data_IF_810558167863
#
_entry.id   IF_810558167863
#
_cell.length_a   1.000
_cell.length_b   1.000
_cell.length_c   1.000
_cell.angle_alpha   90.00
_cell.angle_beta   90.00
_cell.angle_gamma   90.00
#
_symmetry.space_group_name_H-M   'P 1'
#
loop_
_entity.id
_entity.type
_entity.pdbx_description
1 polymer ?
#
# COMPACT_ATOMS: atom_id res chain seq x y z
N UNK A 1 -41.24 5.65 52.87
CA UNK A 1 -41.06 6.79 51.99
C UNK A 1 -40.38 7.09 50.57
N UNK A 2 -41.21 6.47 50.01
CA UNK A 2 -40.30 6.88 48.52
C UNK A 2 -40.33 8.38 47.95
N UNK A 3 -38.76 8.73 47.73
CA UNK A 3 -38.33 9.67 47.24
C UNK A 3 -37.58 9.16 45.67
N UNK A 4 -38.41 9.19 44.54
CA UNK A 4 -37.97 8.92 42.94
C UNK A 4 -36.60 10.39 42.72
N UNK A 5 -35.77 9.56 42.25
CA UNK A 5 -34.60 10.26 42.34
C UNK A 5 -34.69 10.55 40.43
N UNK A 6 -34.82 12.04 40.44
CA UNK A 6 -35.73 12.75 39.38
C UNK A 6 -35.08 12.46 38.20
N UNK A 7 -34.34 11.45 37.65
CA UNK A 7 -33.87 11.12 36.15
C UNK A 7 -34.04 12.20 35.24
N UNK A 8 -35.06 13.15 35.24
CA UNK A 8 -34.95 14.34 34.09
C UNK A 8 -33.83 15.31 34.03
N UNK A 9 -32.15 15.23 35.05
CA UNK A 9 -31.49 16.18 35.57
C UNK A 9 -30.42 15.65 33.71
N UNK A 10 -30.07 14.63 33.93
CA UNK A 10 -29.64 13.65 32.75
C UNK A 10 -29.52 14.13 31.33
N UNK A 11 -30.84 14.54 31.04
CA UNK A 11 -31.82 14.59 29.58
C UNK A 11 -31.15 16.29 28.80
N UNK A 12 -30.31 17.16 29.11
CA UNK A 12 -30.46 18.48 29.10
C UNK A 12 -29.22 18.45 28.12
N UNK A 13 -29.03 18.53 26.65
CA UNK A 13 -29.10 18.87 25.56
C UNK A 13 -27.31 18.64 25.45
N UNK A 14 -27.24 17.26 24.65
CA UNK A 14 -26.44 16.90 23.29
C UNK A 14 -26.35 18.19 22.63
N UNK A 15 -25.87 19.77 22.68
CA UNK A 15 -26.31 20.90 21.78
C UNK A 15 -25.14 20.69 20.91
N UNK A 16 -25.55 19.69 19.55
CA UNK A 16 -24.35 19.52 18.43
C UNK A 16 -23.78 20.96 18.36
N UNK A 17 -22.73 21.08 18.36
CA UNK A 17 -21.86 22.69 18.12
C UNK A 17 -21.35 22.33 16.56
N UNK A 18 -22.56 22.93 15.64
CA UNK A 18 -22.65 22.97 14.17
C UNK A 18 -21.75 24.04 13.75
N UNK A 19 -20.55 24.32 14.05
CA UNK A 19 -19.25 24.82 13.47
C UNK A 19 -19.71 25.32 11.85
N UNK A 20 -20.92 26.04 11.87
CA UNK A 20 -21.48 26.69 10.50
C UNK A 20 -20.40 28.08 10.32
N UNK A 21 -18.86 27.71 9.96
CA UNK A 21 -18.24 28.81 9.67
C UNK A 21 -19.12 29.40 7.89
N UNK A 22 -19.38 30.53 7.88
CA UNK A 22 -19.98 31.40 7.07
C UNK A 22 -18.85 31.76 6.16
N UNK A 23 -17.82 30.39 4.95
CA UNK A 23 -17.02 30.90 4.30
C UNK A 23 -16.62 31.86 3.79
N UNK A 24 -15.88 33.17 3.47
CA UNK A 24 -16.12 34.33 2.91
C UNK A 24 -15.97 34.15 1.64
N UNK A 25 -16.28 34.63 0.61
CA UNK A 25 -16.15 34.64 -0.74
C UNK A 25 -14.93 34.30 -1.30
N UNK A 26 -14.21 34.91 -0.85
CA UNK A 26 -12.59 34.93 -1.06
C UNK A 26 -11.66 33.01 -0.56
N UNK A 27 -12.64 32.72 0.00
CA UNK A 27 -12.26 31.23 0.54
C UNK A 27 -12.79 30.34 -0.21
N UNK A 28 -14.15 30.60 -0.54
CA UNK A 28 -14.93 29.42 -1.48
C UNK A 28 -14.08 29.90 -2.94
N UNK A 29 -13.66 30.59 -3.30
CA UNK A 29 -12.65 30.76 -4.84
C UNK A 29 -11.57 30.06 -4.93
N UNK A 30 -10.68 30.01 -3.70
CA UNK A 30 -10.28 28.89 -3.44
C UNK A 30 -10.38 27.81 -3.60
N UNK A 31 -10.93 27.31 -2.65
CA UNK A 31 -11.70 26.28 -2.39
C UNK A 31 -12.17 25.55 -3.68
N UNK A 32 -13.04 26.49 -4.67
CA UNK A 32 -13.07 25.97 -5.97
C UNK A 32 -11.94 25.25 -6.71
N UNK A 33 -11.17 26.38 -6.95
CA UNK A 33 -9.94 26.33 -7.73
C UNK A 33 -9.05 25.29 -7.04
N UNK A 34 -9.01 24.54 -5.98
CA UNK A 34 -8.61 23.46 -5.32
C UNK A 34 -8.79 22.46 -5.79
N UNK A 35 -10.46 22.60 -5.99
CA UNK A 35 -11.53 21.43 -6.30
C UNK A 35 -10.95 20.66 -8.33
N UNK A 36 -10.88 22.11 -8.97
CA UNK A 36 -10.70 21.83 -10.36
C UNK A 36 -9.34 21.52 -10.42
N UNK A 37 -7.64 22.07 -9.69
CA UNK A 37 -6.52 21.46 -9.42
C UNK A 37 -7.05 20.01 -9.27
N UNK A 38 -7.36 19.17 -7.85
CA UNK A 38 -7.38 18.31 -7.85
C UNK A 38 -8.51 17.32 -9.01
N UNK A 39 -9.10 17.98 -9.44
CA UNK A 39 -9.43 17.33 -11.12
C UNK A 39 -9.02 16.87 -11.97
N UNK A 40 -7.82 17.73 -12.21
CA UNK A 40 -6.82 17.99 -13.04
C UNK A 40 -6.07 16.88 -12.93
N UNK A 41 -5.43 16.90 -11.33
CA UNK A 41 -4.79 16.04 -11.58
C UNK A 41 -4.55 14.51 -11.13
N UNK A 42 -5.90 14.07 -10.83
CA UNK A 42 -6.72 12.94 -11.10
C UNK A 42 -6.77 12.37 -12.35
N UNK A 43 -7.46 12.92 -12.97
CA UNK A 43 -7.24 13.12 -14.74
C UNK A 43 -5.65 12.70 -15.57
N UNK A 44 -4.66 13.66 -14.80
CA UNK A 44 -3.51 12.98 -15.58
C UNK A 44 -2.70 12.09 -14.91
N UNK A 45 -3.63 11.76 -13.54
CA UNK A 45 -3.03 10.41 -12.78
C UNK A 45 -3.21 8.91 -13.50
N UNK A 46 -4.78 9.24 -13.88
CA UNK A 46 -5.84 8.13 -14.55
C UNK A 46 -5.56 7.66 -16.02
N UNK A 47 -4.52 8.36 -16.69
CA UNK A 47 -4.24 8.62 -18.45
C UNK A 47 -3.01 7.17 -18.06
N UNK A 48 -2.27 6.67 -17.97
CA UNK A 48 -1.69 5.66 -17.27
C UNK A 48 -1.95 4.53 -17.43
N UNK A 49 -3.27 4.34 -16.47
CA UNK A 49 -4.44 3.32 -16.30
C UNK A 49 -4.82 3.39 -17.33
N UNK A 50 -5.48 4.02 -17.99
CA UNK A 50 -5.98 4.00 -19.11
C UNK A 50 -5.40 3.11 -20.50
N UNK A 51 -4.21 3.97 -20.22
CA UNK A 51 -3.24 3.52 -21.59
C UNK A 51 -3.17 1.57 -20.78
N UNK A 52 -2.75 1.54 -20.28
CA UNK A 52 -2.99 -0.39 -19.88
C UNK A 52 -4.43 -0.88 -19.83
N UNK A 53 -5.27 -0.65 -19.32
CA UNK A 53 -6.63 -0.94 -19.92
C UNK A 53 -6.55 -1.20 -21.10
N UNK A 54 -6.54 0.31 -22.30
CA UNK A 54 -6.68 -0.20 -23.87
C UNK A 54 -5.83 -0.97 -24.26
N UNK A 55 -4.44 -0.78 -24.07
CA UNK A 55 -3.66 -1.94 -24.45
C UNK A 55 -4.02 -3.24 -23.98
N UNK A 56 -4.66 -3.59 -22.93
CA UNK A 56 -4.76 -5.32 -22.25
C UNK A 56 -5.91 -5.61 -23.10
N UNK A 57 -6.92 -4.46 -23.66
CA UNK A 57 -8.28 -5.23 -24.98
C UNK A 57 -7.80 -5.19 -25.85
N UNK A 58 -7.14 -5.17 -26.51
CA UNK A 58 -6.23 -4.28 -27.98
C UNK A 58 -6.34 -5.98 -28.47
N UNK A 59 -6.96 -6.34 -29.48
CA UNK A 59 -6.30 -7.40 -30.50
C UNK A 59 -5.26 -7.38 -31.31
N UNK A 60 -4.19 -8.41 -30.31
CA UNK A 60 -2.49 -8.43 -30.34
C UNK A 60 -1.99 -8.08 -29.67
N UNK A 61 -0.53 -7.71 -30.04
CA UNK A 61 0.55 -8.01 -28.78
C UNK A 61 0.48 -6.27 -28.51
N UNK A 62 0.46 -5.69 -26.77
CA UNK A 62 0.11 -4.53 -26.53
C UNK A 62 1.75 -3.76 -27.07
N UNK A 63 2.90 -4.52 -27.54
CA UNK A 63 4.17 -4.05 -28.07
C UNK A 63 4.04 -3.11 -29.27
N UNK A 64 2.92 -3.83 -29.82
CA UNK A 64 2.62 -3.24 -31.68
C UNK A 64 1.99 -2.20 -32.03
N UNK A 65 1.02 -1.33 -30.82
CA UNK A 65 -0.28 -0.59 -30.91
C UNK A 65 0.70 0.83 -30.91
N UNK A 66 -0.43 1.64 -31.98
CA UNK A 66 0.62 3.46 -32.34
C UNK A 66 -0.50 3.70 -31.83
N UNK A 67 -1.58 3.50 -31.15
CA UNK A 67 -3.13 4.37 -30.64
C UNK A 67 -3.07 3.94 -29.01
N UNK A 68 -3.47 5.50 -28.64
CA UNK A 68 -4.11 5.42 -27.11
C UNK A 68 -4.99 4.41 -27.00
N UNK A 69 -6.25 4.44 -28.14
CA UNK A 69 -7.38 3.25 -27.62
C UNK A 69 -6.67 2.41 -28.79
N UNK A 70 -7.32 1.02 -28.91
CA UNK A 70 -7.40 0.47 -29.94
C UNK A 70 -8.08 0.02 -30.65
N UNK A 71 -7.53 -0.26 -32.50
CA UNK A 71 -8.62 -0.31 -33.18
C UNK A 71 -10.23 -1.25 -33.10
N UNK A 72 -9.36 -2.30 -32.82
CA UNK A 72 -10.32 -3.67 -32.19
C UNK A 72 -9.94 -3.64 -30.59
N UNK A 73 -11.50 -3.74 -30.34
CA UNK A 73 -11.36 -4.42 -28.56
C UNK A 73 -11.65 -5.93 -28.90
N UNK A 74 -10.99 -6.54 -27.71
CA UNK A 74 -11.16 -7.93 -28.16
C UNK A 74 -10.74 -8.15 -25.87
N UNK A 75 -11.47 -9.31 -25.78
CA UNK A 75 -11.03 -10.10 -24.66
C UNK A 75 -10.54 -11.24 -24.41
N UNK A 76 -9.67 -11.37 -25.85
CA UNK A 76 -8.88 -13.14 -26.02
C UNK A 76 -7.28 -12.55 -25.28
N UNK A 77 -7.40 -11.86 -24.73
CA UNK A 77 -5.72 -11.18 -24.21
C UNK A 77 -6.13 -11.84 -22.79
N UNK A 78 -7.34 -11.78 -22.40
CA UNK A 78 -7.24 -12.38 -20.75
C UNK A 78 -7.88 -13.67 -21.33
N UNK A 79 -8.61 -14.21 -21.95
CA UNK A 79 -8.75 -15.69 -22.43
C UNK A 79 -7.44 -16.61 -22.45
N UNK A 80 -6.52 -16.00 -22.91
CA UNK A 80 -5.55 -16.51 -23.19
C UNK A 80 -4.53 -16.75 -21.72
N UNK A 81 -4.50 -15.28 -20.95
CA UNK A 81 -3.54 -15.35 -20.36
C UNK A 81 -4.56 -16.97 -19.09
N UNK A 82 -5.96 -17.06 -18.99
CA UNK A 82 -6.40 -17.63 -18.20
C UNK A 82 -6.60 -19.33 -18.70
N UNK A 83 -6.69 -19.42 -20.09
CA UNK A 83 -6.26 -20.87 -20.48
C UNK A 83 -5.05 -21.45 -20.98
N UNK A 84 -4.12 -20.35 -21.46
CA UNK A 84 -2.83 -20.77 -22.10
C UNK A 84 -1.52 -20.49 -21.15
N UNK A 85 -1.82 -19.92 -19.85
CA UNK A 85 -0.91 -19.59 -19.24
C UNK A 85 -1.02 -20.27 -17.63
N UNK A 86 0.07 -20.26 -16.60
CA UNK A 86 -0.30 -20.82 -15.54
C UNK A 86 -0.67 -19.44 -14.26
N UNK A 87 -1.47 -18.37 -15.10
CA UNK A 87 -1.86 -17.55 -14.37
C UNK A 87 -2.43 -17.14 -12.77
N UNK A 88 -3.53 -18.37 -12.50
CA UNK A 88 -4.27 -18.80 -11.47
C UNK A 88 -2.95 -19.20 -10.65
N UNK A 89 -1.53 -19.97 -10.93
CA UNK A 89 -0.82 -20.45 -9.95
C UNK A 89 0.45 -19.31 -9.61
N UNK A 90 0.46 -18.60 -10.19
CA UNK A 90 1.71 -17.39 -10.17
C UNK A 90 0.43 -16.11 -9.06
N UNK A 91 -0.61 -16.19 -9.26
CA UNK A 91 -1.34 -15.18 -8.41
C UNK A 91 -1.55 -15.82 -7.24
N UNK A 92 -1.80 -16.63 -6.71
CA UNK A 92 -1.62 -17.86 -5.81
C UNK A 92 -0.77 -17.87 -5.30
N UNK A 93 0.41 -17.90 -6.16
CA UNK A 93 1.69 -17.90 -5.29
C UNK A 93 1.85 -16.63 -4.47
N UNK A 94 2.14 -15.67 -5.25
CA UNK A 94 2.15 -14.83 -4.86
C UNK A 94 1.20 -14.22 -3.30
N UNK A 95 0.51 -14.24 -3.51
CA UNK A 95 -1.11 -14.33 -2.54
C UNK A 95 -0.37 -14.58 -1.09
N UNK A 96 -0.42 -16.06 -1.23
CA UNK A 96 0.69 -16.99 -0.46
C UNK A 96 1.90 -16.02 0.45
N UNK A 97 2.65 -15.91 -0.52
CA UNK A 97 4.29 -15.08 0.18
C UNK A 97 3.67 -14.07 0.43
N UNK A 98 2.94 -13.10 -0.34
CA UNK A 98 2.47 -11.28 0.49
C UNK A 98 2.23 -11.74 1.57
N UNK A 99 0.80 -12.36 2.02
CA UNK A 99 0.39 -12.72 3.44
C UNK A 99 1.07 -13.41 3.88
N UNK A 100 1.93 -14.49 4.08
CA UNK A 100 3.21 -14.83 4.89
C UNK A 100 4.14 -13.52 5.67
N UNK A 101 4.64 -13.21 4.53
CA UNK A 101 5.79 -11.98 4.66
C UNK A 101 5.12 -10.74 6.04
N UNK A 102 3.45 -10.48 5.33
CA UNK A 102 3.47 -9.07 5.98
C UNK A 102 2.87 -9.56 7.08
N UNK A 103 2.35 -10.59 7.57
CA UNK A 103 2.06 -11.49 9.10
C UNK A 103 3.38 -11.20 10.17
N UNK A 104 4.46 -12.21 9.29
CA UNK A 104 5.45 -11.67 10.10
C UNK A 104 5.99 -10.72 10.50
N UNK A 105 5.51 -9.44 9.43
CA UNK A 105 6.63 -8.55 9.68
C UNK A 105 5.60 -7.76 10.62
N UNK A 106 4.14 -7.89 10.82
CA UNK A 106 3.58 -7.22 11.76
C UNK A 106 4.13 -8.15 12.79
N UNK A 107 4.14 -9.28 13.24
CA UNK A 107 4.37 -9.83 14.50
C UNK A 107 6.04 -9.28 15.11
N UNK A 108 6.91 -9.17 13.97
CA UNK A 108 8.09 -8.52 14.94
C UNK A 108 8.23 -6.90 14.43
N UNK A 109 7.61 -6.06 13.47
CA UNK A 109 7.68 -4.95 13.49
C UNK A 109 6.33 -4.37 14.71
N UNK A 110 5.45 -4.62 14.54
CA UNK A 110 4.81 -3.64 16.02
C UNK A 110 4.92 -4.00 17.66
N UNK A 111 5.96 -4.85 17.95
CA UNK A 111 6.45 -4.70 19.45
C UNK A 111 7.63 -3.94 19.65
N UNK A 112 8.52 -4.21 18.20
CA UNK A 112 9.72 -3.11 18.19
C UNK A 112 9.51 -1.78 18.24
N UNK A 113 8.29 -1.07 17.43
CA UNK A 113 7.33 -0.04 17.29
C UNK A 113 6.80 0.27 19.06
N UNK A 114 6.26 -0.62 19.21
CA UNK A 114 5.46 -0.22 20.68
C UNK A 114 6.78 0.08 21.55
N UNK A 115 8.12 -0.55 21.57
CA UNK A 115 9.00 -0.65 22.79
C UNK A 115 9.84 0.51 22.15
N UNK A 116 9.96 1.06 20.92
CA UNK A 116 10.85 2.11 20.29
C UNK A 116 9.53 3.49 20.82
N UNK A 117 8.43 3.37 20.85
CA UNK A 117 7.24 4.41 20.95
C UNK A 117 6.92 4.58 22.68
N UNK A 118 7.32 3.82 23.18
CA UNK A 118 6.45 3.69 24.61
C UNK A 118 7.37 3.30 25.64
N UNK A 119 8.45 2.35 25.52
CA UNK A 119 9.37 2.39 26.57
C UNK A 119 10.36 3.41 26.83
N UNK A 120 10.89 3.53 27.76
CA UNK A 120 12.02 4.51 28.60
C UNK A 120 12.98 3.38 28.40
N UNK A 121 14.42 3.22 27.45
CA UNK A 121 15.17 2.49 27.66
C UNK A 121 16.61 3.26 26.79
N UNK A 122 17.83 2.88 27.63
CA UNK A 122 19.11 3.90 27.36
C UNK A 122 19.62 3.56 26.38
N UNK A 123 19.45 2.64 25.02
CA UNK A 123 19.64 2.42 23.68
C UNK A 123 18.84 3.36 23.11
N UNK A 124 17.76 3.56 23.29
CA UNK A 124 16.29 4.10 22.45
C UNK A 124 16.79 5.32 21.21
N UNK A 125 17.22 6.21 21.22
CA UNK A 125 17.73 7.23 20.51
C UNK A 125 18.63 7.19 19.62
N UNK A 126 19.86 5.94 20.27
CA UNK A 126 21.00 5.53 19.05
C UNK A 126 20.63 4.34 18.26
N UNK A 127 19.32 3.43 18.64
CA UNK A 127 18.71 2.61 18.03
C UNK A 127 17.27 2.90 16.99
N UNK A 128 16.73 4.08 16.95
CA UNK A 128 16.26 4.87 15.92
C UNK A 128 16.93 5.11 15.09
N UNK A 129 18.03 6.14 15.25
CA UNK A 129 18.85 6.39 14.51
C UNK A 129 19.77 4.87 13.61
N UNK A 130 20.06 4.61 14.19
CA UNK A 130 20.39 2.83 13.33
C UNK A 130 19.67 2.45 12.33
N UNK A 131 18.16 2.64 12.58
CA UNK A 131 17.44 1.83 12.09
C UNK A 131 16.90 2.64 10.74
N UNK A 132 17.01 4.09 11.09
CA UNK A 132 17.15 4.97 10.12
C UNK A 132 18.12 5.37 8.72
N UNK A 133 19.46 4.83 8.96
CA UNK A 133 20.39 5.05 8.18
C UNK A 133 20.50 3.57 7.64
N UNK A 134 19.89 2.36 8.15
CA UNK A 134 19.63 0.93 7.77
C UNK A 134 18.88 1.29 6.36
N UNK A 135 17.59 2.52 6.66
CA UNK A 135 16.38 2.41 5.32
C UNK A 135 16.79 3.06 4.43
N UNK A 136 18.21 4.07 5.21
CA UNK A 136 18.73 4.36 3.78
C UNK A 136 19.39 3.82 2.66
N UNK A 137 19.52 2.78 3.11
CA UNK A 137 20.79 1.77 2.57
C UNK A 137 19.54 0.82 1.12
N UNK A 138 19.89 1.23 -0.12
CA UNK A 138 18.89 0.79 -1.28
C UNK A 138 19.29 -1.03 -1.30
N UNK A 139 17.79 -1.26 -0.95
CA UNK A 139 18.05 -3.01 -1.06
C UNK A 139 18.76 -3.61 -2.00
N UNK A 140 18.63 -3.01 -3.33
CA UNK A 140 18.84 -3.53 -4.66
C UNK A 140 20.47 -3.68 -4.28
N UNK A 141 21.22 -3.04 -3.71
CA UNK A 141 22.79 -2.74 -3.42
C UNK A 141 22.98 -4.19 -2.65
N UNK A 142 22.15 -5.05 -1.87
CA UNK A 142 21.97 -6.00 -0.66
C UNK A 142 22.00 -7.25 -1.98
N UNK A 143 21.38 -7.11 -2.91
CA UNK A 143 20.76 -8.27 -4.09
C UNK A 143 21.86 -9.42 -4.39
N UNK A 144 23.32 -8.82 -4.62
CA UNK A 144 24.01 -9.76 -4.90
C UNK A 144 24.50 -10.40 -3.74
N UNK A 145 24.75 -9.68 -2.69
CA UNK A 145 25.42 -10.56 -1.67
C UNK A 145 24.15 -11.61 -1.19
N UNK A 146 23.50 -11.28 -0.71
CA UNK A 146 21.68 -11.65 -0.30
C UNK A 146 21.97 -13.31 -1.60
N UNK A 147 21.94 -13.45 -2.91
CA UNK A 147 21.87 -14.19 -3.75
C UNK A 147 23.35 -15.03 -3.32
N UNK A 148 24.68 -14.64 -3.56
CA UNK A 148 25.64 -15.49 -3.33
C UNK A 148 25.71 -16.65 -2.01
N UNK A 149 24.68 -16.43 -1.45
CA UNK A 149 24.32 -16.97 -0.18
C UNK A 149 23.93 -17.38 0.04
N UNK A 150 22.57 -17.41 -1.03
CA UNK A 150 21.71 -18.36 -1.27
C UNK A 150 22.09 -19.69 -2.72
N UNK A 151 23.21 -19.10 -3.56
CA UNK A 151 23.61 -20.13 -4.29
C UNK A 151 24.31 -20.96 -3.79
N UNK A 152 25.28 -20.18 -2.57
CA UNK A 152 26.28 -21.20 -1.68
C UNK A 152 25.65 -22.37 -1.00
N UNK A 153 24.37 -21.83 -0.18
CA UNK A 153 23.43 -23.19 0.27
C UNK A 153 22.66 -23.85 -0.02
N UNK A 154 22.64 -23.82 -2.11
CA UNK A 154 21.87 -24.59 -2.97
C UNK A 154 20.27 -24.53 -2.47
N UNK A 155 19.97 -23.00 -2.03
CA UNK A 155 18.77 -22.36 -1.89
C UNK A 155 18.09 -21.87 -2.56
N UNK A 156 18.35 -22.17 -4.12
CA UNK A 156 17.52 -21.95 -5.01
C UNK A 156 16.31 -22.34 -5.31
N UNK A 157 15.53 -21.60 -5.75
CA UNK A 157 13.88 -22.13 -6.11
C UNK A 157 13.36 -22.79 -5.44
N UNK A 158 13.42 -22.11 -4.13
CA UNK A 158 13.08 -22.21 -2.78
C UNK A 158 12.32 -21.13 -2.29
N UNK A 159 10.66 -21.38 -2.08
CA UNK A 159 9.67 -19.85 -2.34
C UNK A 159 9.97 -20.06 -0.54
N UNK A 160 10.18 -20.58 -0.27
CA UNK A 160 10.67 -20.14 1.59
C UNK A 160 11.64 -19.16 1.65
N UNK A 161 12.48 -19.46 0.81
CA UNK A 161 13.39 -18.83 1.05
C UNK A 161 13.27 -16.72 0.82
N UNK A 162 13.12 -17.01 -0.68
CA UNK A 162 12.12 -15.70 -1.15
C UNK A 162 10.99 -15.32 0.61
N UNK A 163 10.45 -15.97 1.21
CA UNK A 163 9.62 -15.29 2.56
C UNK A 163 10.23 -14.88 3.10
N UNK A 164 11.88 -15.62 3.63
CA UNK A 164 12.66 -15.06 4.67
C UNK A 164 13.65 -13.94 4.38
N UNK A 165 13.91 -13.84 2.94
CA UNK A 165 14.73 -12.49 2.40
C UNK A 165 13.76 -11.58 2.63
N UNK A 166 12.44 -11.26 2.12
CA UNK A 166 11.45 -10.21 1.69
C UNK A 166 11.01 -9.76 3.51
N UNK A 167 11.00 -10.95 4.33
CA UNK A 167 10.26 -10.65 5.66
C UNK A 167 11.51 -10.22 6.57
N UNK A 168 12.88 -10.45 6.65
CA UNK A 168 14.10 -9.35 7.08
C UNK A 168 14.35 -8.17 6.20
N UNK A 169 14.30 -8.54 5.21
CA UNK A 169 14.66 -7.31 4.27
C UNK A 169 13.68 -5.89 4.35
N UNK A 170 12.49 -6.22 4.29
CA UNK A 170 11.68 -5.29 4.69
C UNK A 170 10.90 -4.52 5.76
N UNK A 171 11.27 -5.32 6.67
CA UNK A 171 10.86 -5.15 8.26
C UNK A 171 11.17 -3.61 8.38
N UNK A 172 11.78 -3.10 8.11
CA UNK A 172 12.58 -2.02 8.46
C UNK A 172 11.94 -0.97 7.49
N UNK A 173 11.47 -0.84 6.71
CA UNK A 173 11.25 -0.22 5.83
C UNK A 173 9.38 0.32 5.76
#
# INVERSE_FOLDING_TARGET
MQTEVNLKSISTKQKKVRYKKKLRPDEIRTAWLGRIFIWIMIAITLVPIVAVISSSMAKGQAFTQTTFFPTEWSLENYRKVFEKTNFLLWLKNSLIICTIVATVQLILSVPAAFAFSKLRFWGRKNGIMSLLILQMFPATMALPAIMGIVFTLNLTNKPWVLILILAGGSAYN
#
